data_IF_491625534763
#
_entry.id   IF_491625534763
#
_cell.length_a   1.000
_cell.length_b   1.000
_cell.length_c   1.000
_cell.angle_alpha   90.00
_cell.angle_beta   90.00
_cell.angle_gamma   90.00
#
_symmetry.space_group_name_H-M   'P 1'
#
loop_
_entity.id
_entity.type
_entity.pdbx_description
1 polymer ?
#
# COMPACT_ATOMS: atom_id res chain seq x y z
N UNK A 1 0.95 -5.09 -18.52
CA UNK A 1 0.00 -4.19 -17.58
C UNK A 1 -0.01 -2.93 -18.19
N UNK A 2 0.93 -1.89 -18.18
CA UNK A 2 1.07 -0.73 -18.18
C UNK A 2 0.23 -0.32 -19.56
N UNK A 3 0.23 -0.39 -20.71
CA UNK A 3 -0.49 -0.11 -22.21
C UNK A 3 -1.82 -0.50 -21.57
N UNK A 4 -2.43 -1.55 -20.80
CA UNK A 4 -3.78 -1.90 -20.77
C UNK A 4 -4.06 -0.42 -19.54
N UNK A 5 -3.53 -0.10 -18.55
CA UNK A 5 -3.36 1.17 -17.47
C UNK A 5 -4.01 2.34 -18.25
N UNK A 6 -3.12 2.88 -18.90
CA UNK A 6 -3.27 3.66 -20.01
C UNK A 6 -4.22 3.89 -20.66
N UNK A 7 -5.02 2.90 -21.08
CA UNK A 7 -6.08 2.72 -22.33
C UNK A 7 -6.91 2.83 -21.24
N UNK A 8 -7.46 2.16 -20.05
CA UNK A 8 -8.52 2.38 -18.93
C UNK A 8 -8.43 3.95 -18.35
N UNK A 9 -7.31 4.36 -18.57
CA UNK A 9 -7.12 5.96 -18.15
C UNK A 9 -7.89 7.21 -19.10
N UNK A 10 -7.89 6.62 -20.46
CA UNK A 10 -8.41 7.39 -21.26
C UNK A 10 -7.54 8.06 -22.26
N UNK A 11 -6.48 7.42 -21.92
CA UNK A 11 -5.13 7.71 -23.08
C UNK A 11 -5.44 7.53 -24.84
N UNK A 12 -5.38 8.89 -25.14
CA UNK A 12 -5.35 8.12 -27.04
C UNK A 12 -4.22 7.50 -27.27
N UNK A 13 -4.73 6.52 -28.03
CA UNK A 13 -4.02 5.36 -28.93
C UNK A 13 -2.23 5.85 -29.30
N UNK A 14 -2.67 7.25 -29.95
CA UNK A 14 -1.02 7.42 -30.25
C UNK A 14 -0.16 8.02 -29.67
N UNK A 15 -0.64 8.53 -28.51
CA UNK A 15 -0.09 9.46 -27.05
C UNK A 15 0.58 8.12 -26.40
N UNK A 16 -0.21 6.84 -26.42
CA UNK A 16 0.48 5.44 -25.62
C UNK A 16 1.18 4.91 -26.89
N UNK A 17 0.97 5.19 -27.81
CA UNK A 17 2.48 4.57 -28.53
C UNK A 17 3.81 5.16 -28.94
N UNK A 18 3.34 6.61 -28.09
CA UNK A 18 4.37 7.57 -28.33
C UNK A 18 4.97 7.50 -27.39
N UNK A 19 4.44 7.13 -26.34
CA UNK A 19 4.99 7.30 -24.45
C UNK A 19 5.64 5.98 -24.48
N UNK A 20 5.57 4.91 -25.58
CA UNK A 20 5.93 3.37 -24.95
C UNK A 20 7.04 2.79 -26.32
N UNK A 21 7.16 3.85 -27.18
CA UNK A 21 8.38 3.33 -27.99
C UNK A 21 9.74 3.73 -28.26
N UNK A 22 10.25 4.36 -26.83
CA UNK A 22 11.41 4.35 -26.41
C UNK A 22 11.98 3.33 -26.38
N UNK A 23 13.42 2.76 -27.02
CA UNK A 23 14.32 1.99 -26.91
C UNK A 23 14.40 0.96 -25.10
N UNK A 24 14.61 2.12 -24.60
CA UNK A 24 14.95 1.98 -22.75
C UNK A 24 13.71 1.70 -22.36
N UNK A 25 12.31 2.61 -22.66
CA UNK A 25 11.20 1.89 -22.08
C UNK A 25 10.78 0.95 -21.99
N UNK A 26 11.01 0.68 -23.96
CA UNK A 26 10.38 -0.79 -23.96
C UNK A 26 11.59 -2.18 -23.29
N UNK A 27 12.48 -1.74 -22.79
CA UNK A 27 13.46 -2.73 -21.73
C UNK A 27 12.93 -2.53 -20.70
N UNK A 28 13.24 -1.66 -20.38
CA UNK A 28 12.17 -1.31 -19.05
C UNK A 28 11.00 -2.18 -18.62
N UNK A 29 9.87 -1.92 -19.30
CA UNK A 29 8.87 -2.36 -19.38
C UNK A 29 8.65 -4.34 -19.17
N UNK A 30 9.75 -4.87 -20.49
CA UNK A 30 10.11 -5.71 -20.66
C UNK A 30 10.22 -6.71 -19.46
N UNK A 31 11.37 -5.82 -18.42
CA UNK A 31 12.25 -6.38 -17.37
C UNK A 31 11.13 -6.18 -16.45
N UNK A 32 10.11 -5.52 -16.39
CA UNK A 32 9.49 -5.14 -15.10
C UNK A 32 7.83 -5.63 -15.30
N UNK A 33 7.43 -6.14 -16.43
CA UNK A 33 5.92 -6.30 -16.65
C UNK A 33 5.67 -8.02 -16.05
N UNK A 34 6.70 -8.46 -15.96
CA UNK A 34 6.27 -10.13 -14.88
C UNK A 34 6.08 -9.73 -13.49
N UNK A 35 6.80 -8.64 -13.13
CA UNK A 35 6.78 -8.25 -11.57
C UNK A 35 5.13 -7.54 -11.02
N UNK A 36 5.14 -6.37 -12.67
CA UNK A 36 3.84 -5.55 -12.62
C UNK A 36 2.35 -6.23 -12.38
N UNK A 37 2.19 -7.32 -13.10
CA UNK A 37 2.22 -8.62 -13.83
C UNK A 37 1.60 -9.05 -12.01
N UNK A 38 2.06 -9.35 -11.42
CA UNK A 38 2.38 -10.63 -10.27
C UNK A 38 1.81 -9.15 -8.88
N UNK A 39 1.92 -8.20 -9.29
CA UNK A 39 1.47 -7.03 -7.92
C UNK A 39 -0.40 -6.47 -8.45
N UNK A 40 -0.54 -6.98 -9.61
CA UNK A 40 -2.06 -6.59 -9.80
C UNK A 40 -2.88 -7.88 -10.06
N UNK A 41 -2.07 -9.06 -10.17
CA UNK A 41 -2.43 -10.22 -9.51
C UNK A 41 -2.89 -10.30 -8.29
N UNK A 42 -2.13 -10.00 -7.15
CA UNK A 42 -2.42 -10.21 -5.88
C UNK A 42 -3.26 -8.89 -5.11
N UNK A 43 -3.07 -8.17 -6.16
CA UNK A 43 -3.91 -6.86 -5.37
C UNK A 43 -5.90 -7.52 -5.95
N UNK A 44 -6.33 -7.86 -6.91
CA UNK A 44 -6.93 -8.63 -7.07
C UNK A 44 -7.02 -9.64 -6.24
N UNK A 45 -6.51 -10.45 -5.70
CA UNK A 45 -6.84 -11.40 -4.89
C UNK A 45 -7.23 -11.06 -3.57
N UNK A 46 -6.69 -9.78 -3.22
CA UNK A 46 -6.56 -9.18 -2.01
C UNK A 46 -7.77 -8.39 -2.18
N UNK A 47 -9.27 -8.62 -3.22
CA UNK A 47 -10.02 -7.69 -3.45
C UNK A 47 -10.01 -6.02 -3.67
N UNK A 48 -9.25 -5.66 -4.37
CA UNK A 48 -8.22 -4.57 -4.63
C UNK A 48 -8.43 -4.08 -6.09
N UNK A 49 -8.77 -2.53 -6.73
CA UNK A 49 -8.37 -2.88 -8.38
C UNK A 49 -7.25 -2.33 -8.70
N UNK A 50 -6.26 -3.04 -8.75
CA UNK A 50 -4.78 -3.32 -9.06
C UNK A 50 -4.64 -1.59 -10.42
N UNK A 51 -5.50 -1.64 -11.02
CA UNK A 51 -6.17 -0.10 -11.90
C UNK A 51 -5.68 1.31 -10.90
N UNK A 52 -6.25 1.15 -9.77
CA UNK A 52 -6.05 2.26 -9.06
C UNK A 52 -4.73 2.45 -8.13
N UNK A 53 -4.04 3.53 -8.27
CA UNK A 53 -2.85 3.81 -7.02
C UNK A 53 -3.80 4.08 -6.05
N UNK A 54 -3.18 3.03 -4.99
CA UNK A 54 -3.30 2.83 -3.40
C UNK A 54 -1.56 2.51 -2.86
N UNK A 55 -1.55 3.53 -2.46
CA UNK A 55 0.17 3.62 -1.54
C UNK A 55 -0.23 2.38 -0.76
N UNK A 56 -0.85 2.24 0.47
CA UNK A 56 -1.17 1.49 1.72
C UNK A 56 -0.70 0.06 0.80
N UNK A 57 -2.01 -0.70 -0.15
CA UNK A 57 -1.93 -1.34 -1.14
C UNK A 57 -0.09 -2.26 -1.58
N UNK A 58 0.51 -0.81 -2.51
CA UNK A 58 1.94 -0.85 -3.01
C UNK A 58 2.66 -1.19 -1.76
N UNK A 59 2.69 -0.36 -0.53
CA UNK A 59 3.41 -0.59 0.41
C UNK A 59 3.18 -2.03 1.00
N UNK A 60 2.08 -2.21 1.38
CA UNK A 60 2.07 -3.89 2.15
C UNK A 60 2.64 -4.95 1.08
N UNK A 61 1.97 -4.97 -0.43
CA UNK A 61 2.93 -5.98 -1.00
C UNK A 61 4.88 -6.01 -1.20
N UNK A 62 5.36 -4.57 -1.03
CA UNK A 62 6.45 -4.64 -0.89
C UNK A 62 7.26 -5.04 0.61
N UNK A 63 6.24 -4.78 1.99
CA UNK A 63 6.40 -5.38 2.84
C UNK A 63 6.25 -6.99 2.83
N UNK A 64 5.91 -7.33 2.46
CA UNK A 64 5.26 -9.05 2.05
C UNK A 64 6.10 -9.93 1.11
N UNK A 65 6.77 -8.88 0.74
CA UNK A 65 7.89 -9.06 -0.36
C UNK A 65 8.99 -9.11 0.25
N UNK A 66 9.82 -8.32 0.85
CA UNK A 66 10.64 -8.32 2.20
C UNK A 66 10.91 -8.84 3.10
N UNK A 67 9.82 -9.17 3.71
CA UNK A 67 9.60 -10.40 4.72
C UNK A 67 9.17 -11.88 4.48
N UNK A 68 8.10 -12.31 3.63
CA UNK A 68 8.09 -13.30 3.75
C UNK A 68 8.55 -13.84 2.03
N UNK A 69 9.25 -13.15 1.11
CA UNK A 69 9.63 -13.77 0.35
C UNK A 69 11.43 -13.27 -0.12
N UNK A 70 11.95 -12.75 0.99
CA UNK A 70 13.40 -12.24 0.95
C UNK A 70 14.15 -11.52 0.16
N UNK A 71 13.26 -10.49 -0.27
CA UNK A 71 13.60 -9.22 -0.88
C UNK A 71 14.52 -8.92 -0.24
N UNK A 72 15.75 -8.24 -0.82
CA UNK A 72 16.49 -7.37 -0.41
C UNK A 72 15.75 -5.59 -0.58
N UNK A 73 15.90 -5.05 0.51
CA UNK A 73 15.16 -3.63 0.23
C UNK A 73 15.40 -2.98 -1.18
N UNK A 74 16.95 -2.81 -1.56
CA UNK A 74 17.11 -2.84 -2.57
C UNK A 74 16.19 -3.07 -4.36
N UNK A 75 15.86 -4.16 -4.27
CA UNK A 75 15.32 -4.94 -5.05
C UNK A 75 13.65 -4.23 -4.84
N UNK A 76 13.11 -4.44 -3.26
CA UNK A 76 11.73 -3.64 -3.06
C UNK A 76 11.84 -2.46 -3.86
N UNK A 77 12.78 -1.10 -3.80
CA UNK A 77 12.94 -0.20 -4.00
C UNK A 77 12.32 -0.09 -5.58
N UNK A 78 13.15 -0.85 -5.82
CA UNK A 78 13.53 -0.98 -7.52
C UNK A 78 11.73 -1.39 -8.13
N UNK A 79 11.29 -2.05 -7.44
CA UNK A 79 9.93 -2.69 -7.45
C UNK A 79 8.92 -1.97 -7.14
N UNK A 80 9.12 -0.77 -6.25
CA UNK A 80 8.19 0.63 -6.04
C UNK A 80 8.14 1.06 -7.03
N UNK A 81 9.44 1.52 -8.13
CA UNK A 81 9.51 2.29 -8.86
C UNK A 81 8.94 1.71 -10.39
N UNK A 82 9.04 0.50 -10.45
CA UNK A 82 8.24 0.16 -11.27
C UNK A 82 6.61 -0.35 -11.33
N UNK A 83 6.28 0.02 -10.28
CA UNK A 83 5.01 0.03 -9.73
C UNK A 83 4.23 1.50 -9.94
N UNK A 84 4.59 1.82 -9.46
CA UNK A 84 4.59 3.72 -9.51
C UNK A 84 4.22 4.26 -11.15
N UNK A 85 5.06 3.29 -11.74
CA UNK A 85 5.27 3.60 -13.45
C UNK A 85 3.99 3.55 -13.84
N UNK A 86 3.33 2.60 -13.82
CA UNK A 86 2.12 1.83 -14.07
C UNK A 86 0.62 3.04 -14.04
N UNK A 87 0.66 4.01 -13.44
CA UNK A 87 -0.04 4.75 -12.47
C UNK A 87 0.39 6.27 -13.66
N UNK A 88 -0.82 6.87 -14.17
CA UNK A 88 -0.71 8.61 -14.71
C UNK A 88 -0.44 8.99 -13.51
N UNK A 89 -1.30 9.36 -12.49
CA UNK A 89 -0.81 10.32 -11.09
C UNK A 89 -0.15 9.38 -10.20
N UNK A 90 0.99 9.98 -10.59
CA UNK A 90 1.80 9.49 -9.27
C UNK A 90 2.22 10.44 -7.83
N UNK A 91 1.18 11.41 -8.37
CA UNK A 91 1.26 12.48 -6.98
C UNK A 91 0.85 11.25 -5.48
N UNK A 92 0.32 10.82 -5.64
CA UNK A 92 -0.54 9.85 -4.23
C UNK A 92 0.24 9.34 -3.91
N UNK A 93 1.20 8.73 -4.57
CA UNK A 93 2.47 7.99 -3.66
C UNK A 93 3.34 9.06 -2.92
N UNK A 94 3.31 10.23 -2.82
CA UNK A 94 3.75 11.33 -2.12
C UNK A 94 3.29 11.51 -0.73
N UNK A 95 2.80 10.43 -0.08
CA UNK A 95 2.41 10.57 0.89
C UNK A 95 2.43 10.66 2.19
N UNK A 96 2.33 11.59 2.77
CA UNK A 96 4.01 10.80 4.08
C UNK A 96 4.29 9.47 4.91
N UNK A 97 2.75 9.16 5.09
CA UNK A 97 3.00 7.35 5.51
C UNK A 97 3.64 6.49 4.75
N UNK A 98 3.07 6.83 2.91
CA UNK A 98 3.75 5.74 1.95
C UNK A 98 5.22 5.96 2.42
N UNK A 99 5.85 7.16 2.39
CA UNK A 99 7.34 7.71 2.68
C UNK A 99 7.85 7.05 3.54
N UNK A 100 7.47 7.49 4.93
CA UNK A 100 7.77 6.60 6.20
C UNK A 100 8.18 4.89 5.89
N UNK A 101 6.96 4.44 5.55
CA UNK A 101 6.95 3.05 5.04
C UNK A 101 8.35 2.51 4.24
N UNK A 102 8.28 3.37 3.26
CA UNK A 102 9.82 2.79 2.21
C UNK A 102 11.08 3.39 3.22
N UNK A 103 10.49 4.06 4.54
CA UNK A 103 11.95 4.55 4.81
C UNK A 103 12.14 3.03 5.74
N UNK A 104 11.31 2.86 6.53
CA UNK A 104 11.46 1.27 7.17
C UNK A 104 12.08 0.46 6.82
N UNK A 105 11.40 -0.15 4.77
CA UNK A 105 11.78 -0.86 4.21
C UNK A 105 13.36 -0.48 3.85
N UNK A 106 13.91 0.79 3.50
CA UNK A 106 15.17 1.04 3.15
C UNK A 106 16.13 0.99 4.41
N UNK A 107 15.67 0.88 5.91
CA UNK A 107 16.74 0.93 7.29
C UNK A 107 16.42 -0.66 7.75
N UNK A 108 15.79 -1.41 6.83
CA UNK A 108 15.59 -3.16 7.49
C UNK A 108 15.04 -3.07 8.85
N UNK A 109 13.58 -2.07 8.94
CA UNK A 109 12.72 -2.23 10.00
C UNK A 109 11.80 -2.84 10.04
N UNK A 110 11.22 -3.39 8.85
CA UNK A 110 10.34 -3.69 8.73
C UNK A 110 10.77 -5.59 8.77
N UNK A 111 9.69 -5.88 10.11
CA UNK A 111 10.07 -7.34 10.31
C UNK A 111 8.40 -8.00 9.85
N UNK A 112 8.53 -9.16 9.78
CA UNK A 112 7.66 -9.87 9.88
C UNK A 112 6.48 -9.95 11.09
N UNK A 113 5.67 -9.56 10.73
CA UNK A 113 4.74 -9.82 12.06
C UNK A 113 4.90 -10.81 13.35
N UNK A 114 5.67 -9.80 14.08
CA UNK A 114 6.02 -10.47 15.43
C UNK A 114 4.73 -10.26 16.07
N UNK A 115 3.94 -11.56 16.12
CA UNK A 115 2.22 -11.19 16.93
C UNK A 115 2.49 -10.19 18.23
N UNK A 116 2.80 -9.55 18.05
CA UNK A 116 2.25 -8.06 19.03
C UNK A 116 1.42 -8.57 20.44
N UNK A 117 2.28 -9.64 20.94
CA UNK A 117 1.35 -10.15 22.30
C UNK A 117 0.93 -8.62 23.22
N UNK A 118 -0.01 -7.90 22.14
CA UNK A 118 -0.45 -6.74 23.00
C UNK A 118 -2.00 -7.44 23.88
N UNK A 119 -1.59 -7.80 25.19
CA UNK A 119 -2.72 -7.94 25.73
C UNK A 119 -3.53 -6.72 25.59
N UNK A 120 -4.87 -7.13 24.82
CA UNK A 120 -6.40 -6.15 24.56
C UNK A 120 -6.94 -6.53 25.79
N UNK A 121 -6.70 -7.38 27.01
CA UNK A 121 -7.98 -7.43 27.68
C UNK A 121 -8.31 -5.89 28.63
N UNK A 122 -7.17 -5.31 29.41
CA UNK A 122 -7.35 -4.51 29.45
C UNK A 122 -7.88 -2.90 28.82
N UNK A 123 -8.07 -3.36 27.42
CA UNK A 123 -9.26 -2.25 26.72
C UNK A 123 -10.32 -2.81 26.48
N UNK A 124 -10.86 -4.21 26.50
CA UNK A 124 -12.03 -5.24 26.21
C UNK A 124 -12.13 -4.45 28.10
N UNK A 125 -12.10 -5.27 29.01
CA UNK A 125 -12.14 -4.56 30.22
C UNK A 125 -13.14 -3.48 30.25
N UNK A 126 -11.86 -2.47 29.85
CA UNK A 126 -12.26 -0.91 30.04
C UNK A 126 -13.49 -0.81 29.59
N UNK A 127 -13.67 -1.30 27.83
CA UNK A 127 -15.22 -1.12 27.28
C UNK A 127 -16.15 -1.63 27.69
N UNK A 128 -16.04 -2.95 28.01
CA UNK A 128 -17.33 -3.62 29.14
C UNK A 128 -17.68 -2.85 30.40
N UNK A 129 -16.55 -2.26 31.06
CA UNK A 129 -17.19 -1.45 32.70
C UNK A 129 -17.87 -0.23 31.93
N UNK A 130 -17.96 -0.40 30.79
CA UNK A 130 -18.68 1.35 30.07
C UNK A 130 -20.52 1.13 30.21
N UNK A 131 -21.33 1.64 30.33
CA UNK A 131 -22.35 1.36 29.39
C UNK A 131 -22.87 1.69 28.33
N UNK A 132 -24.18 0.89 27.72
CA UNK A 132 -24.48 0.81 26.28
C UNK A 132 -24.24 2.88 25.50
N UNK A 133 -23.80 2.91 24.76
CA UNK A 133 -23.70 4.53 24.49
C UNK A 133 -24.69 4.64 24.33
N UNK A 134 -25.99 4.47 24.16
CA UNK A 134 -27.13 5.33 23.91
C UNK A 134 -27.66 5.81 25.92
N UNK A 135 -26.84 4.93 26.89
CA UNK A 135 -27.71 5.16 27.77
C UNK A 135 -26.41 6.50 29.01
N UNK A 136 -24.87 6.62 28.20
CA UNK A 136 -23.97 7.10 28.30
C UNK A 136 -23.96 8.60 28.43
N UNK A 137 -24.46 9.12 29.71
CA UNK A 137 -24.00 10.83 29.81
C UNK A 137 -22.90 11.38 28.77
N UNK A 138 -22.79 12.56 28.72
CA UNK A 138 -22.11 13.02 27.69
C UNK A 138 -20.31 13.18 28.68
N UNK A 139 -20.43 13.47 29.52
CA UNK A 139 -18.96 13.05 30.32
C UNK A 139 -18.44 11.80 29.85
N UNK A 140 -18.92 10.68 29.93
CA UNK A 140 -18.36 9.42 30.14
C UNK A 140 -18.24 8.93 28.31
N UNK A 141 -19.12 9.65 27.78
CA UNK A 141 -19.01 9.11 26.35
C UNK A 141 -17.81 10.58 25.60
N UNK A 142 -17.38 11.69 26.19
CA UNK A 142 -16.44 12.22 26.18
C UNK A 142 -14.85 11.90 26.64
N UNK A 143 -14.99 10.51 27.90
CA UNK A 143 -14.13 10.17 28.00
C UNK A 143 -13.30 9.02 28.16
N UNK A 144 -15.04 8.27 27.18
CA UNK A 144 -14.14 7.03 26.26
C UNK A 144 -13.85 7.43 24.80
N UNK A 145 -14.18 8.67 24.40
CA UNK A 145 -13.74 9.55 23.05
C UNK A 145 -12.15 9.74 23.85
N UNK A 146 -12.01 10.77 24.75
CA UNK A 146 -10.59 10.89 24.83
C UNK A 146 -9.71 9.78 24.90
N UNK A 147 -10.13 8.57 26.14
CA UNK A 147 -8.79 7.47 25.97
C UNK A 147 -8.48 6.64 24.79
N UNK A 148 -9.80 6.55 23.70
CA UNK A 148 -9.66 6.12 22.72
C UNK A 148 -8.71 7.02 21.68
N UNK A 149 -8.74 8.53 21.89
CA UNK A 149 -8.02 9.29 21.10
C UNK A 149 -6.20 9.51 21.53
N UNK A 150 -5.92 9.31 22.71
CA UNK A 150 -5.34 9.70 23.75
C UNK A 150 -4.02 8.74 23.47
#
# INVERSE_FOLDING_TARGET
AKRRMLEKDGVMKRSVEFMLNGRNVRRSMAAYAPIQERYIQWATENGLDGGVPLPFALLEWLIVGVVSRGWKPGTALNYKGAMVQLYQDQTTFQNPSFLAGLDAIRKHEVRDKQELDLDLTPVVEFFESLPPNDDMDMTTLTRKLCWLLG
#
